data_IF_901352225852
#
_entry.id   IF_901352225852
#
_cell.length_a   1.000
_cell.length_b   1.000
_cell.length_c   1.000
_cell.angle_alpha   90.00
_cell.angle_beta   90.00
_cell.angle_gamma   90.00
#
_symmetry.space_group_name_H-M   'P 1'
#
loop_
_entity.id
_entity.type
_entity.pdbx_description
1 polymer ?
#
# COMPACT_ATOMS: atom_id res chain seq x y z
N UNK A 1 -4.53 22.86 -8.68
CA UNK A 1 -3.71 22.06 -7.65
C UNK A 1 -4.48 20.64 -7.97
N UNK A 2 -3.80 19.55 -8.74
CA UNK A 2 -4.07 18.12 -8.45
C UNK A 2 -4.03 18.05 -7.53
N UNK A 3 -5.32 16.64 -6.94
CA UNK A 3 -4.97 15.88 -5.75
C UNK A 3 -4.47 14.30 -6.28
N UNK A 4 -3.87 13.82 -5.36
CA UNK A 4 -3.45 12.58 -5.08
C UNK A 4 -4.76 11.55 -6.10
N UNK A 5 -4.26 10.88 -6.98
CA UNK A 5 -5.39 9.42 -7.98
C UNK A 5 -5.71 8.54 -6.61
N UNK A 6 -6.28 7.97 -6.85
CA UNK A 6 -6.57 6.51 -5.99
C UNK A 6 -5.37 5.83 -5.84
N UNK A 7 -4.81 5.81 -6.86
CA UNK A 7 -3.62 4.85 -6.87
C UNK A 7 -2.49 5.02 -6.25
N UNK A 8 -1.99 6.75 -6.18
CA UNK A 8 -1.43 6.87 -5.29
C UNK A 8 -1.63 6.72 -3.78
N UNK A 9 -2.82 7.13 -3.66
CA UNK A 9 -3.72 7.16 -2.22
C UNK A 9 -3.53 5.63 -1.49
N UNK A 10 -3.37 5.02 -2.43
CA UNK A 10 -3.87 3.06 -2.00
C UNK A 10 -1.89 2.81 -1.84
N UNK A 11 -0.97 3.29 -2.81
CA UNK A 11 0.25 3.21 -2.38
C UNK A 11 1.16 3.95 -1.07
N UNK A 12 0.62 5.08 -0.91
CA UNK A 12 1.15 5.37 0.74
C UNK A 12 0.34 5.00 1.37
N UNK A 13 -0.86 4.41 1.68
CA UNK A 13 -1.95 3.83 2.59
C UNK A 13 -1.29 2.23 2.78
N UNK A 14 -0.24 1.77 1.94
CA UNK A 14 0.04 0.68 1.67
C UNK A 14 1.72 0.66 2.76
N UNK A 15 2.52 1.55 2.10
CA UNK A 15 3.57 1.76 3.20
C UNK A 15 3.58 2.27 4.53
N UNK A 16 2.87 3.41 4.78
CA UNK A 16 1.93 3.55 6.20
C UNK A 16 1.73 1.97 6.95
N UNK A 17 0.85 1.06 6.46
CA UNK A 17 0.43 0.11 6.92
C UNK A 17 1.38 -0.96 7.44
N UNK A 18 2.54 -1.21 6.44
CA UNK A 18 3.26 -2.17 6.76
C UNK A 18 4.75 -1.55 7.21
N UNK A 19 4.86 -0.10 7.44
CA UNK A 19 5.95 0.18 7.94
C UNK A 19 5.49 -0.09 9.70
N UNK A 20 4.28 0.24 9.87
CA UNK A 20 4.05 0.08 11.85
C UNK A 20 3.44 -1.54 11.71
N UNK A 21 2.84 -2.39 10.85
CA UNK A 21 2.24 -3.57 11.12
C UNK A 21 3.13 -4.80 10.57
N UNK A 22 4.10 -4.19 9.92
CA UNK A 22 5.13 -5.51 9.31
C UNK A 22 6.84 -5.06 9.19
N UNK A 23 6.92 -4.11 10.21
CA UNK A 23 8.39 -3.60 10.29
C UNK A 23 9.62 -4.20 9.85
N UNK A 24 9.65 -5.66 10.46
CA UNK A 24 10.71 -6.56 9.92
C UNK A 24 10.66 -6.54 8.67
N UNK A 25 9.64 -6.22 7.61
CA UNK A 25 9.70 -6.61 5.49
C UNK A 25 9.78 -5.42 4.84
N UNK A 26 10.11 -4.06 6.46
CA UNK A 26 9.97 -2.90 5.71
C UNK A 26 11.89 -2.37 5.61
N UNK A 27 12.17 -2.17 4.80
CA UNK A 27 10.98 -1.01 3.37
C UNK A 27 10.88 -2.10 2.41
N UNK A 28 9.45 -1.99 2.01
CA UNK A 28 9.04 -3.18 0.77
C UNK A 28 9.94 -2.82 -0.54
N UNK A 29 10.16 -4.12 -0.83
CA UNK A 29 10.36 -4.45 -2.56
C UNK A 29 8.83 -3.83 -3.50
N UNK A 30 9.77 -3.31 -4.55
CA UNK A 30 8.41 -2.96 -5.72
C UNK A 30 7.54 -4.06 -5.70
N UNK A 31 7.47 -5.23 -5.62
CA UNK A 31 7.01 -6.38 -5.85
C UNK A 31 5.82 -6.58 -4.48
N UNK A 32 6.68 -6.66 -3.07
CA UNK A 32 6.05 -6.57 -1.98
C UNK A 32 5.13 -5.12 -1.74
N UNK A 33 5.38 -4.15 -2.20
CA UNK A 33 4.07 -3.07 -2.37
C UNK A 33 3.14 -3.42 -3.44
N UNK A 34 3.23 -3.93 -4.61
CA UNK A 34 2.17 -4.54 -5.58
C UNK A 34 1.44 -5.29 -4.97
N UNK A 35 2.06 -6.51 -4.22
CA UNK A 35 0.93 -7.27 -3.51
C UNK A 35 0.64 -6.70 -1.99
N UNK A 36 1.40 -5.86 -1.73
CA UNK A 36 0.28 -4.81 -0.42
C UNK A 36 -0.86 -4.14 -0.99
N UNK A 37 -1.01 -3.23 -2.15
CA UNK A 37 -2.23 -2.90 -2.97
C UNK A 37 -3.10 -3.61 -3.72
N UNK A 38 -2.88 -4.76 -3.73
CA UNK A 38 -3.87 -5.89 -3.88
C UNK A 38 -4.26 -6.72 -3.01
N UNK A 39 -3.70 -6.42 -1.73
CA UNK A 39 -4.17 -7.34 -0.74
C UNK A 39 -5.90 -7.19 -1.10
N UNK A 40 -6.17 -8.65 -0.73
CA UNK A 40 -7.96 -9.13 -1.12
C UNK A 40 -8.35 -8.49 0.53
N UNK A 41 -8.11 -8.16 2.02
CA UNK A 41 -8.28 -7.91 2.61
C UNK A 41 -7.73 -6.22 3.14
N UNK A 42 -9.07 -5.60 4.10
CA UNK A 42 -8.09 -4.47 4.31
C UNK A 42 -7.87 -2.99 2.97
N UNK A 43 -8.52 -3.49 1.73
CA UNK A 43 -8.49 -2.70 0.87
C UNK A 43 -10.29 -2.79 0.54
N UNK A 44 -9.97 -1.29 -0.18
CA UNK A 44 -11.72 -0.94 -0.41
C UNK A 44 -11.81 0.08 -1.43
N UNK A 45 -12.21 0.10 -2.93
CA UNK A 45 -12.50 -1.08 -3.02
C UNK A 45 -10.92 -2.42 -3.32
N UNK A 46 -10.96 -3.57 -3.35
CA UNK A 46 -10.12 -4.65 -3.84
C UNK A 46 -9.98 -4.00 -5.41
N UNK A 47 -8.71 -4.73 -5.64
CA UNK A 47 -7.99 -4.06 -7.55
C UNK A 47 -8.21 -5.33 -8.22
#
# INVERSE_FOLDING_TARGET
MGGASAAEIRVLGCLLEKQRTTPEGYPLSINALRLACNQATNRDPVL
#
